data_IF_949507872626
#
_entry.id   IF_949507872626
#
_cell.length_a   1.000
_cell.length_b   1.000
_cell.length_c   1.000
_cell.angle_alpha   90.00
_cell.angle_beta   90.00
_cell.angle_gamma   90.00
#
_symmetry.space_group_name_H-M   'P 1'
#
loop_
_entity.id
_entity.type
_entity.pdbx_description
1 polymer ?
#
# COMPACT_ATOMS: atom_id res chain seq x y z
N UNK A 1 -7.68 45.63 36.42
CA UNK A 1 -6.42 45.51 35.12
C UNK A 1 -6.72 44.60 34.14
N UNK A 2 -6.57 44.88 33.19
CA UNK A 2 -6.89 44.13 32.11
C UNK A 2 -5.66 43.86 31.40
N UNK A 3 -5.48 42.32 31.03
CA UNK A 3 -4.54 41.26 31.24
C UNK A 3 -4.36 41.52 29.40
N UNK A 4 -2.86 42.36 29.54
CA UNK A 4 -2.80 43.03 27.82
C UNK A 4 -2.43 41.28 27.23
N UNK A 5 -3.15 40.66 26.61
CA UNK A 5 -3.35 39.27 25.74
C UNK A 5 -2.22 40.40 24.27
N UNK A 6 -1.10 40.16 24.47
CA UNK A 6 -0.31 40.52 23.07
C UNK A 6 -0.70 40.26 22.28
N UNK A 7 -1.55 40.68 20.72
CA UNK A 7 -1.99 40.70 19.93
C UNK A 7 -0.96 39.55 18.86
N UNK A 8 -1.24 38.66 18.56
CA UNK A 8 0.11 38.00 18.07
C UNK A 8 -0.53 38.56 16.26
N UNK A 9 0.76 39.41 16.18
CA UNK A 9 0.24 39.64 14.61
C UNK A 9 -0.68 38.69 13.59
N UNK A 10 -1.50 39.45 13.08
CA UNK A 10 -2.35 38.38 12.07
C UNK A 10 -1.57 37.50 11.14
N UNK A 11 -1.77 36.81 10.38
CA UNK A 11 -0.75 35.83 9.67
C UNK A 11 -0.55 36.66 8.03
N UNK A 12 -1.71 37.24 7.65
CA UNK A 12 -1.61 38.71 6.74
C UNK A 12 -0.47 39.26 6.91
N UNK A 13 -0.44 40.25 7.99
CA UNK A 13 0.54 41.05 8.65
C UNK A 13 1.86 40.68 8.69
N UNK A 14 2.34 39.32 8.99
CA UNK A 14 3.22 38.86 8.78
C UNK A 14 4.00 38.33 7.24
N UNK A 15 3.00 37.81 6.65
CA UNK A 15 2.93 37.84 5.17
C UNK A 15 3.43 39.65 4.59
N UNK A 16 3.10 40.36 5.14
CA UNK A 16 3.65 41.65 4.64
C UNK A 16 4.62 42.15 4.66
N UNK A 17 4.95 41.68 5.95
CA UNK A 17 6.34 42.24 6.79
C UNK A 17 7.27 40.95 6.44
N UNK A 18 7.17 39.73 6.02
CA UNK A 18 8.34 38.74 5.88
C UNK A 18 8.53 38.36 4.23
N UNK A 19 7.33 38.63 3.20
CA UNK A 19 7.19 37.95 2.18
C UNK A 19 6.98 36.85 1.85
N UNK A 20 5.91 36.47 1.33
CA UNK A 20 5.18 35.42 0.58
C UNK A 20 5.77 33.97 0.67
N UNK A 21 7.24 33.91 0.10
CA UNK A 21 8.06 32.85 -0.18
C UNK A 21 9.01 32.50 1.51
N UNK A 22 9.14 33.96 2.26
CA UNK A 22 10.08 33.32 3.54
C UNK A 22 9.05 32.97 4.63
N UNK A 23 7.53 33.58 4.34
CA UNK A 23 6.72 32.58 5.73
C UNK A 23 5.76 31.72 5.08
N UNK A 24 6.41 31.06 3.83
CA UNK A 24 5.89 29.63 3.68
C UNK A 24 6.86 28.47 4.26
N UNK A 25 8.03 28.95 3.98
CA UNK A 25 9.59 28.47 4.83
C UNK A 25 9.57 28.00 6.30
N UNK A 26 8.88 29.20 6.78
CA UNK A 26 8.91 29.43 8.46
C UNK A 26 8.03 28.49 8.61
N UNK A 27 6.67 28.41 8.01
CA UNK A 27 5.41 27.70 8.16
C UNK A 27 5.67 26.23 8.19
N UNK A 28 6.13 26.02 6.91
CA UNK A 28 7.07 24.04 6.82
C UNK A 28 7.41 24.18 8.06
N UNK A 29 8.64 24.52 8.41
CA UNK A 29 9.59 24.45 9.59
C UNK A 29 8.68 24.13 10.96
N UNK A 30 7.87 25.17 11.24
CA UNK A 30 7.07 25.10 12.20
C UNK A 30 6.13 23.74 12.35
N UNK A 31 5.68 23.47 10.82
CA UNK A 31 4.42 22.08 11.57
C UNK A 31 5.42 20.75 11.14
N UNK A 32 6.83 20.68 10.66
CA UNK A 32 7.93 20.02 11.26
C UNK A 32 8.92 19.81 12.39
N UNK A 33 8.35 20.84 13.35
CA UNK A 33 8.97 21.11 14.36
C UNK A 33 7.72 20.30 15.18
N UNK A 34 6.59 20.62 14.96
CA UNK A 34 5.65 20.13 15.82
C UNK A 34 4.83 19.21 16.15
N UNK A 35 5.49 18.38 14.50
CA UNK A 35 5.20 16.78 14.36
C UNK A 35 5.99 16.12 15.03
N UNK A 36 7.68 16.37 14.65
CA UNK A 36 7.96 15.78 15.43
C UNK A 36 8.32 15.75 17.20
N UNK A 37 7.54 16.91 17.61
CA UNK A 37 7.51 17.06 19.24
C UNK A 37 5.97 16.51 19.98
N UNK A 38 5.17 15.54 18.67
CA UNK A 38 3.83 14.72 18.61
C UNK A 38 3.25 15.80 19.24
N UNK A 39 2.70 16.81 18.91
CA UNK A 39 1.97 18.36 19.28
C UNK A 39 1.20 18.39 18.02
N UNK A 40 0.62 17.35 17.48
CA UNK A 40 -0.28 16.95 16.62
C UNK A 40 -1.47 18.47 16.21
N UNK A 41 -2.31 18.13 17.22
CA UNK A 41 -3.37 19.27 17.26
C UNK A 41 -2.59 20.96 16.45
N UNK A 42 -1.83 21.34 16.91
CA UNK A 42 -1.53 22.95 16.96
C UNK A 42 -0.70 22.32 15.23
N UNK A 43 0.32 21.59 14.82
CA UNK A 43 0.40 20.56 13.57
C UNK A 43 -0.42 20.52 12.30
N UNK A 44 -1.93 20.46 12.61
CA UNK A 44 -3.04 20.13 11.93
C UNK A 44 -3.67 21.51 11.57
N UNK A 45 -3.81 22.28 12.86
CA UNK A 45 -3.95 23.57 12.78
C UNK A 45 -3.29 25.12 12.17
N UNK A 46 -2.17 24.91 11.94
CA UNK A 46 -0.83 25.77 11.23
C UNK A 46 -1.28 25.04 10.10
N UNK A 47 -1.09 23.71 9.83
CA UNK A 47 -1.07 23.66 8.44
C UNK A 47 -2.51 23.77 7.57
N UNK A 48 -3.53 23.75 8.49
CA UNK A 48 -4.37 24.82 7.77
C UNK A 48 -4.69 25.62 7.09
N UNK A 49 -4.13 26.04 8.17
CA UNK A 49 -4.16 28.06 7.82
C UNK A 49 -3.16 28.05 6.29
N UNK A 50 -1.94 27.14 6.78
CA UNK A 50 -0.85 27.70 5.51
C UNK A 50 -1.32 26.98 4.27
N UNK A 51 -2.46 26.03 3.97
CA UNK A 51 -2.50 25.79 2.71
C UNK A 51 -3.88 26.32 2.21
N UNK A 52 -4.44 27.44 3.16
CA UNK A 52 -5.20 28.62 2.91
C UNK A 52 -4.44 29.49 2.14
N UNK A 53 -3.42 30.10 3.03
CA UNK A 53 -2.55 30.97 2.19
C UNK A 53 -1.65 30.56 1.41
N UNK A 54 -0.99 29.36 0.64
CA UNK A 54 -0.36 28.76 -0.49
C UNK A 54 -1.19 28.58 -1.56
N UNK A 55 -1.83 28.94 -1.33
CA UNK A 55 -2.98 29.54 -2.69
C UNK A 55 -2.91 30.77 -3.69
N UNK A 56 -2.00 31.22 -3.00
CA UNK A 56 -1.93 32.96 -2.97
C UNK A 56 -0.38 32.97 -3.54
N UNK A 57 0.37 31.52 -3.23
CA UNK A 57 1.64 31.91 -3.35
C UNK A 57 1.90 31.33 -5.18
N UNK A 58 2.69 31.51 -5.87
CA UNK A 58 3.06 31.45 -7.09
C UNK A 58 4.50 29.78 -7.04
N UNK A 59 4.61 30.11 -5.80
CA UNK A 59 5.94 28.68 -5.30
C UNK A 59 5.35 27.61 -5.54
N UNK A 60 5.33 26.69 -6.81
CA UNK A 60 4.06 25.10 -6.72
C UNK A 60 4.76 24.05 -5.96
N UNK A 61 6.60 24.22 -5.75
CA UNK A 61 7.32 23.55 -4.91
C UNK A 61 7.27 24.06 -3.12
N UNK A 62 7.01 24.80 -2.48
CA UNK A 62 6.54 25.19 -1.91
C UNK A 62 4.93 24.69 -1.18
N UNK A 63 4.56 25.03 -1.80
CA UNK A 63 3.05 24.02 -1.82
C UNK A 63 2.76 22.56 -2.13
N UNK A 64 3.65 22.03 -2.63
CA UNK A 64 3.51 20.29 -3.05
C UNK A 64 4.27 19.59 -1.31
N UNK A 65 5.32 20.64 -0.76
CA UNK A 65 6.09 20.43 0.19
C UNK A 65 5.19 20.44 1.68
N UNK A 66 4.11 21.45 1.63
CA UNK A 66 3.58 21.63 2.61
C UNK A 66 2.35 20.57 2.61
N UNK A 67 2.03 20.52 1.25
CA UNK A 67 1.00 19.03 1.22
C UNK A 67 1.13 17.95 1.46
N UNK A 68 2.87 17.43 1.23
CA UNK A 68 3.35 16.86 2.01
C UNK A 68 2.91 16.41 3.23
N UNK A 69 3.30 17.39 3.85
CA UNK A 69 3.41 17.34 5.58
C UNK A 69 1.83 17.35 6.05
N UNK A 70 1.06 18.21 5.00
CA UNK A 70 -0.25 18.01 5.60
C UNK A 70 -0.83 16.32 5.72
N UNK A 71 -0.25 15.46 4.62
CA UNK A 71 -0.96 14.48 4.58
C UNK A 71 0.40 13.40 5.93
N UNK A 72 0.78 14.08 6.10
CA UNK A 72 1.84 12.97 7.35
C UNK A 72 1.32 13.20 8.80
N UNK A 73 0.80 14.99 8.81
CA UNK A 73 0.20 15.46 10.28
C UNK A 73 -1.14 14.54 10.74
N UNK A 74 -1.72 14.86 9.02
CA UNK A 74 -3.46 13.94 9.10
C UNK A 74 -3.20 12.42 9.52
N UNK A 75 -2.03 11.74 9.02
CA UNK A 75 -2.17 10.64 8.70
C UNK A 75 -1.55 10.06 10.82
N UNK A 76 -0.73 10.80 11.23
CA UNK A 76 -0.57 10.50 12.66
C UNK A 76 -1.64 11.41 13.33
N UNK A 77 -2.37 12.17 13.48
CA UNK A 77 -3.92 12.62 14.03
C UNK A 77 -4.87 11.57 13.95
N UNK A 78 -5.16 10.66 12.69
CA UNK A 78 -5.93 10.30 12.55
C UNK A 78 -7.11 10.60 11.69
N UNK A 79 -6.92 11.92 11.52
CA UNK A 79 -7.91 12.81 10.77
C UNK A 79 -7.87 12.71 9.06
N UNK A 80 -8.41 11.18 8.66
CA UNK A 80 -8.04 10.59 7.20
C UNK A 80 -8.93 11.19 5.89
N UNK A 81 -9.49 12.10 6.63
CA UNK A 81 -11.05 12.76 5.28
C UNK A 81 -10.38 13.50 4.87
N UNK A 82 -9.37 14.74 5.86
CA UNK A 82 -9.04 15.71 5.74
C UNK A 82 -7.98 15.63 5.19
N UNK A 83 -6.68 14.56 5.06
CA UNK A 83 -6.03 14.57 4.27
C UNK A 83 -6.10 14.21 2.64
N UNK A 84 -7.46 13.88 2.27
CA UNK A 84 -7.93 13.00 1.25
C UNK A 84 -7.58 13.94 -0.40
N UNK A 85 -7.52 15.38 0.19
CA UNK A 85 -7.98 16.61 -0.94
C UNK A 85 -5.97 16.75 -0.98
N UNK A 86 -5.17 16.58 0.15
CA UNK A 86 -3.76 17.22 0.12
C UNK A 86 -2.97 15.82 -0.85
N UNK A 87 -3.61 14.73 -0.01
CA UNK A 87 -2.55 13.75 -1.44
C UNK A 87 -3.33 13.25 -2.54
N UNK A 88 -4.86 13.74 -3.34
CA UNK A 88 -4.74 13.88 -3.99
C UNK A 88 -3.88 14.87 -5.69
N UNK A 89 -3.79 16.00 -4.67
CA UNK A 89 -2.98 16.84 -5.21
C UNK A 89 -1.73 16.44 -5.19
N UNK A 90 -0.99 15.85 -4.52
CA UNK A 90 0.43 15.44 -4.69
C UNK A 90 0.58 13.95 -5.34
N UNK A 91 -0.36 13.56 -5.91
CA UNK A 91 -0.05 12.44 -6.42
C UNK A 91 -0.73 12.60 -8.19
N UNK A 92 -1.53 14.09 -8.10
CA UNK A 92 -1.46 14.63 -9.46
C UNK A 92 -0.03 15.09 -9.78
N UNK A 93 0.49 15.94 -8.63
CA UNK A 93 2.13 16.26 -9.11
C UNK A 93 2.89 15.64 -9.66
N UNK A 94 3.18 14.32 -8.81
CA UNK A 94 4.07 13.32 -8.97
C UNK A 94 3.15 11.97 -9.53
N UNK A 95 2.43 11.48 -10.35
CA UNK A 95 1.93 10.54 -10.65
C UNK A 95 2.55 9.66 -11.03
N UNK A 96 3.92 9.12 -11.06
CA UNK A 96 4.91 8.35 -11.37
C UNK A 96 5.51 7.92 -10.21
N UNK A 97 5.47 8.27 -8.61
CA UNK A 97 6.45 8.42 -7.83
C UNK A 97 5.22 7.20 -6.72
N UNK A 98 6.17 6.09 -6.66
CA UNK A 98 5.12 4.68 -5.81
C UNK A 98 5.21 5.37 -4.46
N UNK A 99 5.92 6.14 -4.15
CA UNK A 99 5.58 6.67 -1.95
C UNK A 99 4.94 7.35 -2.31
N UNK A 100 4.74 8.26 -3.21
CA UNK A 100 3.14 8.86 -3.08
C UNK A 100 1.86 8.44 -3.14
N UNK A 101 1.82 7.06 -4.13
CA UNK A 101 1.15 6.45 -4.44
C UNK A 101 0.70 5.34 -2.65
N UNK A 102 1.93 4.95 -1.87
CA UNK A 102 1.82 4.30 -1.07
C UNK A 102 1.16 4.97 0.06
N UNK A 103 1.48 6.65 0.05
CA UNK A 103 0.40 7.48 0.99
C UNK A 103 -0.57 7.53 0.72
N UNK A 104 -1.28 7.54 -0.68
CA UNK A 104 -2.58 7.69 -1.25
C UNK A 104 -3.24 6.16 -0.32
N UNK A 105 -2.70 5.41 -0.63
CA UNK A 105 -3.44 3.78 -0.51
C UNK A 105 -4.10 3.68 1.23
N UNK A 106 -2.39 4.21 1.61
CA UNK A 106 -2.74 4.41 3.34
C UNK A 106 -3.72 5.41 3.95
N UNK A 107 -4.48 6.54 3.50
CA UNK A 107 -5.01 7.39 3.69
C UNK A 107 -6.54 6.31 3.30
N UNK A 108 -6.63 5.85 1.83
CA UNK A 108 -7.96 5.48 1.93
C UNK A 108 -8.07 4.33 2.47
N UNK A 109 -7.10 3.28 3.06
CA UNK A 109 -7.00 2.14 3.67
C UNK A 109 -8.10 2.78 5.06
N UNK A 110 -7.06 3.85 5.46
CA UNK A 110 -7.32 4.37 6.53
C UNK A 110 -9.11 5.03 6.94
N UNK A 111 -9.48 5.84 5.83
CA UNK A 111 -10.66 6.43 5.32
C UNK A 111 -11.70 5.31 5.53
N UNK A 112 -11.66 4.52 5.52
CA UNK A 112 -12.94 3.86 5.37
C UNK A 112 -13.36 3.50 3.60
N UNK A 113 -12.28 3.29 2.94
CA UNK A 113 -12.26 2.88 1.49
C UNK A 113 -13.82 3.41 0.86
N UNK A 114 -13.53 4.46 0.59
CA UNK A 114 -14.92 5.42 0.59
C UNK A 114 -14.95 4.86 -1.44
N UNK A 115 -15.96 4.56 -1.69
CA UNK A 115 -16.39 4.09 -3.37
C UNK A 115 -15.81 5.03 -4.91
N UNK A 116 -15.63 6.61 -3.87
CA UNK A 116 -15.42 7.32 -5.38
C UNK A 116 -13.57 7.81 -5.67
N UNK A 117 -12.70 6.80 -4.67
CA UNK A 117 -11.71 7.04 -4.77
C UNK A 117 -10.96 6.28 -6.27
N UNK A 118 -11.43 5.34 -6.49
CA UNK A 118 -11.00 4.87 -7.96
C UNK A 118 -11.41 6.04 -9.50
N UNK A 119 -12.42 6.80 -9.42
CA UNK A 119 -12.84 7.55 -10.30
C UNK A 119 -11.71 8.72 -10.33
N UNK A 120 -10.84 8.93 -9.28
CA UNK A 120 -9.82 9.88 -8.91
C UNK A 120 -8.93 9.16 -9.71
N UNK A 121 -8.23 7.93 -9.50
CA UNK A 121 -7.09 6.84 -9.51
C UNK A 121 -7.36 6.92 -11.59
N UNK A 122 -8.59 6.69 -12.17
CA UNK A 122 -9.12 6.91 -13.25
C UNK A 122 -8.73 8.11 -14.14
N UNK A 123 -8.80 8.98 -13.55
CA UNK A 123 -8.98 10.74 -14.29
C UNK A 123 -7.31 10.81 -14.03
N UNK A 124 -6.68 10.11 -13.26
CA UNK A 124 -5.16 10.22 -13.38
C UNK A 124 -4.24 9.51 -14.28
N UNK A 125 -4.76 8.01 -14.47
CA UNK A 125 -4.90 7.00 -15.20
C UNK A 125 -5.20 7.81 -16.65
N UNK A 126 -6.29 8.41 -17.10
CA UNK A 126 -6.20 8.98 -18.09
C UNK A 126 -5.43 9.82 -18.58
N UNK A 127 -4.99 11.27 -17.69
CA UNK A 127 -3.71 11.74 -17.94
C UNK A 127 -3.00 11.29 -18.20
N UNK A 128 -2.24 10.34 -17.61
CA UNK A 128 -1.22 9.99 -17.14
C UNK A 128 -1.35 7.90 -17.70
N UNK A 129 -1.31 7.90 -18.91
CA UNK A 129 -1.27 6.58 -19.33
C UNK A 129 0.23 5.47 -18.88
N UNK A 130 1.41 5.99 -18.72
CA UNK A 130 2.09 5.66 -18.44
C UNK A 130 2.64 5.35 -17.00
N UNK A 131 1.64 5.60 -16.03
CA UNK A 131 1.81 5.58 -14.33
C UNK A 131 1.42 4.41 -14.15
N UNK A 132 2.80 3.33 -13.57
CA UNK A 132 2.70 2.13 -13.54
C UNK A 132 1.87 1.96 -11.75
N UNK A 133 1.69 3.13 -10.93
CA UNK A 133 0.70 3.01 -9.62
C UNK A 133 -0.54 3.04 -10.13
N UNK A 134 -0.92 3.61 -11.27
CA UNK A 134 -2.27 3.71 -11.72
C UNK A 134 -2.63 2.44 -11.98
N UNK A 135 -1.88 2.07 -12.91
CA UNK A 135 -2.44 1.17 -13.63
C UNK A 135 -3.00 -0.45 -12.11
N UNK A 136 -1.98 -0.20 -11.49
CA UNK A 136 -1.81 -1.09 -10.39
C UNK A 136 -2.88 -0.95 -9.61
N UNK A 137 -3.15 -0.02 -8.84
CA UNK A 137 -4.60 0.58 -8.16
C UNK A 137 -5.87 0.31 -8.92
N UNK A 138 -5.92 0.48 -10.21
CA UNK A 138 -7.03 0.19 -11.27
C UNK A 138 -7.43 -1.12 -11.21
N UNK A 139 -6.01 -1.74 -11.78
CA UNK A 139 -6.39 -3.62 -11.62
C UNK A 139 -6.53 -3.75 -10.12
N UNK A 140 -6.62 -3.08 -8.97
CA UNK A 140 -6.94 -3.64 -7.53
C UNK A 140 -8.60 -3.27 -7.67
N UNK A 141 -8.96 -2.12 -7.93
CA UNK A 141 -10.38 -1.44 -8.25
C UNK A 141 -11.03 -2.65 -8.66
N UNK A 142 -10.56 -2.86 -10.14
CA UNK A 142 -11.20 -4.06 -10.64
C UNK A 142 -11.29 -5.50 -10.03
N UNK A 143 -10.36 -6.07 -9.67
CA UNK A 143 -10.22 -6.95 -9.06
C UNK A 143 -11.18 -7.74 -7.93
N UNK A 144 -11.77 -6.11 -7.17
CA UNK A 144 -12.37 -6.32 -6.21
C UNK A 144 -13.78 -6.06 -6.63
N UNK A 145 -13.99 -5.70 -7.56
CA UNK A 145 -15.38 -5.52 -8.33
C UNK A 145 -15.53 -6.51 -8.90
N UNK A 146 -14.71 -7.63 -9.04
CA UNK A 146 -15.16 -8.86 -9.47
C UNK A 146 -14.85 -8.84 -11.51
N UNK A 147 -14.34 -7.87 -11.70
CA UNK A 147 -14.43 -7.96 -13.30
C UNK A 147 -12.29 -8.34 -13.59
N UNK A 148 -12.18 -9.25 -13.21
CA UNK A 148 -10.62 -10.11 -13.14
C UNK A 148 -10.07 -9.92 -14.57
N UNK A 149 -10.70 -9.80 -15.48
CA UNK A 149 -10.49 -9.76 -16.81
C UNK A 149 -9.49 -8.40 -16.82
N UNK A 150 -10.44 -7.46 -16.59
CA UNK A 150 -9.91 -5.88 -16.69
C UNK A 150 -8.73 -5.93 -15.87
N UNK A 151 -8.89 -6.10 -14.11
CA UNK A 151 -7.35 -6.36 -13.89
C UNK A 151 -6.16 -6.71 -14.61
N UNK A 152 -6.09 -8.04 -14.60
CA UNK A 152 -5.35 -8.63 -15.41
C UNK A 152 -4.72 -7.67 -16.78
N UNK A 153 -5.88 -7.04 -17.15
CA UNK A 153 -5.47 -6.15 -18.48
C UNK A 153 -4.54 -5.02 -17.84
N UNK A 154 -5.04 -4.67 -17.17
CA UNK A 154 -4.01 -3.18 -16.55
C UNK A 154 -3.02 -3.85 -15.46
N UNK A 155 -2.60 -4.78 -15.08
CA UNK A 155 -1.62 -5.73 -14.75
C UNK A 155 -0.32 -5.87 -15.97
N UNK A 156 -1.26 -6.41 -16.75
CA UNK A 156 -0.19 -6.63 -17.90
C UNK A 156 0.08 -4.94 -18.48
N UNK A 157 -0.34 -4.04 -18.66
CA UNK A 157 0.48 -3.05 -19.31
C UNK A 157 1.11 -2.76 -18.20
N UNK A 158 1.04 -2.81 -17.16
CA UNK A 158 2.20 -2.43 -15.81
C UNK A 158 3.06 -3.68 -15.94
N UNK A 159 3.17 -4.88 -16.45
CA UNK A 159 4.02 -5.53 -16.82
C UNK A 159 4.79 -5.62 -17.62
N UNK A 160 4.58 -4.75 -19.03
CA UNK A 160 5.23 -4.33 -20.15
C UNK A 160 6.04 -3.15 -19.87
N UNK A 161 5.73 -2.37 -18.59
CA UNK A 161 6.70 -1.36 -18.25
C UNK A 161 7.83 -1.63 -17.39
N UNK A 162 7.48 -2.17 -16.48
CA UNK A 162 8.60 -2.71 -15.29
C UNK A 162 8.07 -4.35 -15.24
N UNK A 163 8.71 -5.69 -15.95
CA UNK A 163 9.06 -6.93 -16.13
C UNK A 163 9.47 -7.10 -14.94
N UNK A 164 10.65 -6.62 -14.39
CA UNK A 164 11.45 -7.58 -13.54
C UNK A 164 10.77 -6.99 -12.04
N UNK A 165 9.91 -6.10 -12.08
CA UNK A 165 9.05 -6.05 -10.75
C UNK A 165 8.86 -7.04 -9.77
N UNK A 166 8.71 -7.78 -9.18
CA UNK A 166 8.59 -9.03 -8.68
C UNK A 166 6.77 -8.81 -7.93
N UNK A 167 6.85 -7.68 -7.54
CA UNK A 167 5.20 -7.43 -7.37
C UNK A 167 3.85 -7.53 -8.24
N UNK A 168 4.69 -6.97 -9.41
CA UNK A 168 3.77 -6.90 -10.84
C UNK A 168 3.50 -8.76 -11.16
N UNK A 169 4.40 -9.25 -11.19
CA UNK A 169 4.26 -10.73 -11.39
C UNK A 169 3.28 -11.77 -10.32
N UNK A 170 3.75 -10.91 -8.93
CA UNK A 170 2.89 -11.99 -8.09
C UNK A 170 1.39 -11.46 -8.07
N UNK A 171 0.83 -10.23 -8.62
CA UNK A 171 -0.38 -9.76 -8.91
C UNK A 171 -0.90 -10.43 -9.87
N UNK A 172 0.12 -10.42 -11.37
CA UNK A 172 -0.62 -11.17 -12.32
C UNK A 172 -0.83 -12.61 -12.08
N UNK A 173 -0.11 -13.30 -11.38
CA UNK A 173 -0.25 -14.38 -10.97
C UNK A 173 -1.34 -14.65 -10.09
N UNK A 174 -1.97 -14.08 -9.21
CA UNK A 174 -3.32 -13.98 -7.98
C UNK A 174 -3.97 -13.26 -9.13
N UNK A 175 -3.90 -12.44 -10.04
CA UNK A 175 -5.39 -12.27 -11.06
C UNK A 175 -5.54 -13.41 -11.47
N UNK A 176 -4.80 -14.38 -12.30
CA UNK A 176 -5.24 -15.51 -12.95
C UNK A 176 -5.46 -17.16 -12.09
N UNK A 177 -4.87 -17.04 -10.61
CA UNK A 177 -5.45 -17.72 -9.49
C UNK A 177 -6.69 -17.36 -9.13
N UNK A 178 -6.99 -16.14 -8.95
CA UNK A 178 -8.38 -16.01 -9.09
C UNK A 178 -9.14 -16.17 -9.81
N UNK A 179 -9.24 -15.89 -11.61
CA UNK A 179 -9.75 -16.46 -12.59
C UNK A 179 -10.32 -18.14 -12.76
N UNK A 180 -9.26 -18.75 -12.13
CA UNK A 180 -9.13 -20.40 -11.83
C UNK A 180 -10.54 -20.63 -11.25
N UNK A 181 -10.55 -20.06 -10.45
CA UNK A 181 -11.63 -20.24 -8.69
C UNK A 181 -12.73 -19.75 -9.62
N UNK A 182 -13.08 -18.93 -10.76
CA UNK A 182 -14.32 -18.00 -11.28
C UNK A 182 -14.61 -19.30 -12.19
N UNK A 183 -16.36 -19.51 -12.07
CA UNK A 183 -17.25 -20.10 -13.14
C UNK A 183 -16.97 -19.50 -14.48
N UNK A 184 -16.36 -18.62 -14.47
CA UNK A 184 -16.42 -17.83 -15.77
C UNK A 184 -15.00 -18.60 -16.67
N UNK A 185 -14.21 -19.34 -15.94
CA UNK A 185 -12.81 -19.68 -16.86
C UNK A 185 -13.75 -20.83 -17.36
N UNK A 186 -13.22 -20.98 -18.77
CA UNK A 186 -13.19 -21.90 -19.72
C UNK A 186 -12.38 -22.83 -19.58
N UNK A 187 -10.92 -22.61 -20.25
CA UNK A 187 -9.82 -23.48 -20.04
C UNK A 187 -9.02 -23.59 -18.86
N UNK A 188 -8.85 -23.57 -17.57
CA UNK A 188 -8.59 -23.64 -16.35
C UNK A 188 -7.30 -24.35 -16.33
N UNK A 189 -6.88 -24.87 -16.79
CA UNK A 189 -5.64 -25.60 -17.46
C UNK A 189 -4.20 -24.86 -17.83
N UNK A 190 -5.14 -24.38 -19.04
CA UNK A 190 -4.22 -22.89 -19.47
C UNK A 190 -3.82 -21.89 -18.47
N UNK A 191 -5.27 -21.37 -17.87
CA UNK A 191 -4.90 -20.31 -17.15
C UNK A 191 -4.00 -20.71 -15.95
N UNK A 192 -4.10 -22.10 -15.34
CA UNK A 192 -3.15 -22.97 -14.10
C UNK A 192 -1.71 -22.57 -14.52
N UNK A 193 -1.40 -22.60 -15.50
CA UNK A 193 0.03 -22.57 -16.65
C UNK A 193 0.19 -21.08 -16.37
N UNK A 194 -0.66 -20.45 -16.76
CA UNK A 194 -0.22 -18.93 -16.82
C UNK A 194 0.00 -18.27 -15.32
N UNK A 195 -0.80 -18.96 -14.58
CA UNK A 195 -0.40 -18.31 -13.06
C UNK A 195 0.68 -19.22 -12.52
N UNK A 196 1.64 -19.68 -12.53
CA UNK A 196 2.23 -20.46 -12.36
C UNK A 196 3.38 -19.97 -13.07
N UNK A 197 3.66 -19.67 -14.56
CA UNK A 197 4.49 -18.32 -15.13
C UNK A 197 5.19 -17.28 -14.60
N UNK A 198 3.87 -16.67 -14.32
CA UNK A 198 4.42 -15.26 -13.37
C UNK A 198 4.80 -15.67 -12.00
N UNK A 199 4.24 -16.52 -11.00
CA UNK A 199 4.87 -16.78 -9.72
C UNK A 199 5.88 -17.41 -9.67
N UNK A 200 6.19 -18.47 -10.87
CA UNK A 200 7.52 -18.55 -10.47
C UNK A 200 8.87 -17.45 -11.20
N UNK A 201 8.15 -16.55 -12.32
CA UNK A 201 9.00 -15.64 -12.08
C UNK A 201 9.14 -14.79 -11.35
N UNK A 202 8.49 -14.44 -10.57
CA UNK A 202 8.00 -14.08 -9.19
C UNK A 202 9.24 -14.49 -7.80
N UNK A 203 9.19 -15.77 -8.20
CA UNK A 203 10.26 -16.42 -7.00
C UNK A 203 11.68 -16.35 -7.68
N UNK A 204 11.89 -16.26 -8.72
CA UNK A 204 13.29 -16.32 -8.91
C UNK A 204 13.53 -14.56 -8.77
N UNK A 205 12.87 -13.60 -9.13
CA UNK A 205 13.45 -12.23 -8.82
C UNK A 205 13.80 -12.01 -7.30
N UNK A 206 12.81 -12.73 -6.31
CA UNK A 206 13.01 -13.07 -5.45
C UNK A 206 13.67 -13.60 -4.35
N UNK A 207 14.59 -14.20 -5.21
CA UNK A 207 15.47 -15.29 -4.76
C UNK A 207 15.26 -16.52 -4.05
N UNK A 208 14.27 -17.03 -4.04
CA UNK A 208 13.37 -18.11 -3.41
C UNK A 208 13.63 -18.13 -2.00
N UNK A 209 12.93 -16.65 -1.74
CA UNK A 209 13.31 -16.06 -0.14
C UNK A 209 11.89 -17.11 0.26
N UNK A 210 11.68 -16.97 1.97
CA UNK A 210 10.81 -17.10 2.80
C UNK A 210 9.40 -16.98 2.19
N UNK A 211 8.94 -15.67 1.69
CA UNK A 211 7.87 -15.44 1.44
C UNK A 211 7.35 -15.89 0.27
N UNK A 212 8.51 -16.29 -0.57
CA UNK A 212 8.03 -17.42 -1.94
C UNK A 212 7.78 -18.21 -1.71
N UNK A 213 8.27 -19.31 -0.53
CA UNK A 213 7.98 -20.60 -0.69
C UNK A 213 6.57 -20.45 -0.06
N UNK A 214 6.11 -19.98 0.88
CA UNK A 214 4.57 -19.21 1.77
C UNK A 214 3.62 -19.08 0.64
N UNK A 215 4.31 -18.25 -0.35
CA UNK A 215 3.33 -17.82 -1.49
C UNK A 215 2.93 -18.97 -2.38
N UNK A 216 4.24 -19.34 -2.63
CA UNK A 216 4.07 -21.07 -3.59
C UNK A 216 2.58 -22.10 -3.52
N UNK A 217 3.03 -22.44 -1.62
CA UNK A 217 2.49 -22.88 -1.16
C UNK A 217 1.17 -22.84 -0.94
N UNK A 218 0.82 -21.11 -0.84
CA UNK A 218 -0.72 -20.64 -0.76
C UNK A 218 -1.34 -20.60 -1.95
N UNK A 219 -0.52 -20.41 -3.00
CA UNK A 219 -1.44 -20.43 -4.06
C UNK A 219 -1.48 -22.09 -4.89
N UNK A 220 -1.00 -23.34 -4.27
CA UNK A 220 -1.25 -25.10 -4.15
C UNK A 220 -2.12 -25.31 -3.40
N UNK A 221 -2.22 -24.52 -2.37
CA UNK A 221 -3.44 -24.64 -1.02
C UNK A 221 -4.39 -24.32 -1.93
N UNK A 222 -4.61 -23.33 -2.37
CA UNK A 222 -5.92 -22.52 -2.60
C UNK A 222 -6.46 -23.40 -4.34
N UNK A 223 -5.49 -24.16 -4.97
CA UNK A 223 -6.09 -25.23 -5.99
C UNK A 223 -6.35 -26.73 -5.42
N UNK A 224 -5.91 -26.75 -4.35
CA UNK A 224 -6.36 -28.14 -3.59
C UNK A 224 -5.34 -29.05 -3.61
N UNK A 225 -4.34 -28.72 -4.20
CA UNK A 225 -2.76 -29.55 -4.77
C UNK A 225 -2.08 -29.51 -3.39
N UNK A 226 -2.70 -30.38 -2.34
CA UNK A 226 -2.05 -30.39 -0.88
C UNK A 226 -0.81 -31.25 -1.06
N UNK A 227 -0.20 -32.21 -1.78
CA UNK A 227 0.83 -32.47 -1.89
C UNK A 227 2.16 -31.94 -2.37
N UNK A 228 1.92 -30.80 -3.06
CA UNK A 228 3.13 -29.60 -3.43
C UNK A 228 2.96 -28.50 -2.21
N UNK A 229 1.62 -28.21 -1.75
CA UNK A 229 2.00 -26.94 -0.75
C UNK A 229 2.59 -27.38 0.78
N UNK A 230 2.11 -28.46 1.05
CA UNK A 230 3.07 -29.40 2.34
C UNK A 230 4.46 -29.05 1.99
N UNK A 231 5.25 -29.43 1.17
CA UNK A 231 7.03 -29.39 1.33
C UNK A 231 7.00 -27.83 1.13
N UNK A 232 6.35 -27.14 0.41
CA UNK A 232 6.50 -25.39 0.79
C UNK A 232 5.93 -24.44 1.74
N UNK A 233 5.72 -25.16 2.72
CA UNK A 233 5.04 -25.05 3.81
C UNK A 233 6.48 -25.27 4.73
N UNK A 234 6.86 -26.56 4.68
CA UNK A 234 7.70 -27.29 5.02
C UNK A 234 9.36 -25.99 5.18
N UNK A 235 9.83 -26.03 4.09
CA UNK A 235 10.54 -25.37 3.90
C UNK A 235 10.27 -24.03 3.94
N UNK A 236 9.56 -23.28 4.44
CA UNK A 236 9.53 -22.12 5.47
C UNK A 236 9.60 -22.40 6.57
N UNK A 237 9.10 -23.20 7.29
CA UNK A 237 9.33 -23.72 8.88
C UNK A 237 10.70 -23.73 8.98
N UNK A 238 11.91 -24.53 8.12
CA UNK A 238 12.99 -24.70 7.89
C UNK A 238 14.15 -23.34 7.59
N UNK A 239 13.49 -22.22 7.00
CA UNK A 239 13.98 -21.08 7.08
C UNK A 239 14.16 -20.13 7.98
N UNK A 240 15.43 -19.43 8.12
CA UNK A 240 15.33 -17.99 8.90
C UNK A 240 14.53 -17.28 8.61
N UNK A 241 13.98 -16.08 9.46
CA UNK A 241 13.28 -15.16 9.18
C UNK A 241 13.94 -14.06 8.52
N UNK A 242 13.65 -13.48 7.37
CA UNK A 242 14.07 -12.56 6.49
C UNK A 242 15.08 -11.58 6.68
N UNK A 243 16.34 -11.36 6.00
CA UNK A 243 17.34 -10.60 6.61
C UNK A 243 16.75 -9.00 6.99
N UNK A 244 16.79 -8.55 7.87
CA UNK A 244 16.89 -7.23 8.09
C UNK A 244 15.48 -6.56 8.60
N UNK A 245 14.77 -7.96 9.19
CA UNK A 245 13.12 -7.14 9.27
C UNK A 245 13.35 -7.81 10.97
N UNK A 246 12.43 -6.80 11.37
CA UNK A 246 12.34 -6.67 12.97
C UNK A 246 11.49 -8.24 13.59
N UNK A 247 11.42 -9.69 12.76
CA UNK A 247 10.88 -10.79 12.82
C UNK A 247 9.31 -10.29 12.58
N UNK A 248 8.74 -9.39 12.32
CA UNK A 248 7.22 -8.92 11.66
C UNK A 248 7.04 -9.47 10.57
N UNK A 249 7.85 -9.53 9.93
CA UNK A 249 7.69 -10.58 8.58
C UNK A 249 8.20 -12.35 8.67
N UNK A 250 8.30 -12.72 9.71
CA UNK A 250 8.49 -14.44 9.67
C UNK A 250 7.19 -15.14 9.44
N UNK A 251 7.22 -15.67 8.44
CA UNK A 251 6.03 -16.36 7.96
C UNK A 251 5.58 -17.51 8.28
N UNK A 252 6.40 -18.65 9.65
CA UNK A 252 6.84 -19.39 9.99
C UNK A 252 4.89 -19.84 10.65
N UNK A 253 4.42 -18.50 11.40
CA UNK A 253 3.16 -19.13 12.53
C UNK A 253 2.02 -19.13 11.15
N UNK A 254 1.68 -18.46 9.94
CA UNK A 254 1.21 -18.70 9.11
C UNK A 254 1.01 -19.76 8.42
N UNK A 255 2.62 -20.29 7.84
CA UNK A 255 2.70 -21.76 7.31
C UNK A 255 2.06 -22.69 7.92
N UNK A 256 2.92 -22.57 9.40
CA UNK A 256 2.34 -23.80 10.58
C UNK A 256 0.74 -23.73 10.47
N UNK A 257 0.12 -22.46 10.55
CA UNK A 257 -1.17 -22.98 10.82
C UNK A 257 -1.94 -23.81 9.38
N UNK A 258 -1.31 -22.75 8.46
CA UNK A 258 -1.94 -23.54 6.77
C UNK A 258 -1.58 -24.78 7.11
N UNK A 259 -0.41 -25.17 7.01
CA UNK A 259 -0.06 -26.89 7.58
C UNK A 259 -0.87 -27.80 8.22
N UNK A 260 -1.11 -27.05 9.31
CA UNK A 260 -2.23 -27.99 10.36
C UNK A 260 -3.37 -28.16 9.86
N UNK A 261 -4.02 -27.21 9.36
CA UNK A 261 -5.33 -26.98 8.31
C UNK A 261 -4.98 -28.59 7.63
N UNK A 262 -4.32 -28.62 6.71
CA UNK A 262 -4.18 -29.63 5.61
C UNK A 262 -4.29 -30.97 6.69
N UNK A 263 -3.16 -31.00 7.32
CA UNK A 263 -3.22 -32.27 8.25
C UNK A 263 -3.87 -32.85 9.28
N UNK A 264 -5.29 -31.52 9.70
CA UNK A 264 -7.07 -31.87 10.18
C UNK A 264 -7.61 -32.43 9.12
N UNK A 265 -7.69 -31.93 7.90
CA UNK A 265 -8.45 -32.54 6.52
C UNK A 265 -7.60 -34.11 6.16
N UNK A 266 -6.67 -34.25 6.11
CA UNK A 266 -6.11 -35.35 5.94
C UNK A 266 -6.58 -36.49 7.10
N UNK A 267 -6.96 -36.22 8.30
CA UNK A 267 -7.23 -37.26 9.34
C UNK A 267 -6.14 -37.14 10.71
N UNK A 268 -4.52 -36.82 10.39
CA UNK A 268 -3.50 -36.33 11.32
C UNK A 268 -3.67 -35.30 12.23
N UNK A 269 -4.76 -35.63 13.19
CA UNK A 269 -5.21 -34.85 14.30
C UNK A 269 -3.88 -34.40 15.63
N UNK A 270 -2.98 -34.95 15.58
CA UNK A 270 -1.80 -35.33 16.36
C UNK A 270 -0.87 -33.87 15.93
N UNK A 271 -0.83 -34.50 14.42
CA UNK A 271 0.52 -33.43 13.70
C UNK A 271 -0.05 -32.35 13.81
N UNK A 272 -0.79 -31.87 13.52
CA UNK A 272 -1.75 -30.90 13.46
C UNK A 272 -1.43 -29.79 14.93
N UNK A 273 -2.01 -30.81 16.01
CA UNK A 273 -1.77 -30.06 17.23
C UNK A 273 -0.08 -29.86 17.94
N UNK A 274 0.86 -30.83 17.25
CA UNK A 274 1.97 -30.24 17.64
C UNK A 274 2.50 -29.28 16.93
N UNK A 275 2.17 -29.06 15.45
CA UNK A 275 2.82 -27.60 14.98
C UNK A 275 1.89 -26.50 15.42
N UNK A 276 0.66 -26.58 16.16
CA UNK A 276 0.03 -25.20 16.68
C UNK A 276 0.31 -24.98 17.79
N UNK A 277 1.22 -25.92 18.67
CA UNK A 277 1.74 -26.07 20.03
C UNK A 277 3.03 -25.15 19.72
N UNK A 278 3.82 -25.70 18.72
CA UNK A 278 5.22 -25.62 18.11
C UNK A 278 5.49 -23.87 18.03
N UNK A 279 4.43 -23.54 16.85
CA UNK A 279 4.78 -22.30 16.19
C UNK A 279 3.58 -21.46 16.60
N UNK A 280 2.46 -21.65 17.31
CA UNK A 280 1.09 -20.61 17.07
C UNK A 280 0.62 -20.05 18.31
N UNK A 281 1.67 -20.99 19.59
CA UNK A 281 1.48 -20.43 21.12
C UNK A 281 2.32 -19.32 21.51
N UNK A 282 2.14 -18.16 22.47
CA UNK A 282 3.08 -17.19 22.81
C UNK A 282 3.28 -17.19 24.24
#
# INVERSE_FOLDING_TARGET
EHGARGGVPSAEFMREALGAQEYIEICICAVRAHTQLGQLEDAERLVSECLVFGRFTDDKDAIHVLRLWAVVVTLQSGAYLAAFDSVRYVCNVRPHSVPVWNLFSTVVNNAGNDKNHYKFVLRCLLKNPSSVPCMILMGHHCLMSGTVKLALGEYMRAYKRIPEDPLINLLIANGYLSHIMSRKCVDRSTTCLRAFTFLFQYARLRNWSQEVYYNIGRAMHQLSVYSMAIPCYEQVLLMGPPEGGDGVMDLKREAACNLAMIYRESGSRDLARSLLVTYCTF
#
